data_IF_013425623854
#
_entry.id   IF_013425623854
#
_cell.length_a   1.000
_cell.length_b   1.000
_cell.length_c   1.000
_cell.angle_alpha   90.00
_cell.angle_beta   90.00
_cell.angle_gamma   90.00
#
_symmetry.space_group_name_H-M   'P 1'
#
loop_
_entity.id
_entity.type
_entity.pdbx_description
1 polymer ?
#
# COMPACT_ATOMS: atom_id res chain seq x y z
N UNK A 1 -26.18 -9.39 1.70
CA UNK A 1 -26.03 -10.21 2.91
C UNK A 1 -24.66 -11.46 2.61
N UNK A 2 -24.06 -11.17 1.59
CA UNK A 2 -22.44 -11.96 1.68
C UNK A 2 -21.77 -11.28 2.45
N UNK A 3 -21.16 -9.62 1.67
CA UNK A 3 -20.33 -9.51 1.86
C UNK A 3 -19.77 -8.99 3.11
N UNK A 4 -21.03 -8.59 4.24
CA UNK A 4 -20.82 -8.26 5.60
C UNK A 4 -20.18 -9.41 6.10
N UNK A 5 -20.75 -10.38 5.97
CA UNK A 5 -20.23 -11.87 6.54
C UNK A 5 -18.92 -12.34 5.99
N UNK A 6 -18.74 -12.02 4.89
CA UNK A 6 -16.66 -12.55 4.29
C UNK A 6 -16.27 -11.59 5.22
N UNK A 7 -16.30 -10.86 5.14
CA UNK A 7 -15.29 -9.68 6.02
C UNK A 7 -15.47 -10.05 7.31
N UNK A 8 -16.42 -9.88 8.45
CA UNK A 8 -16.64 -10.87 9.47
C UNK A 8 -15.45 -12.30 9.65
N UNK A 9 -15.57 -13.27 8.36
CA UNK A 9 -14.87 -14.09 8.48
C UNK A 9 -13.19 -14.28 8.79
N UNK A 10 -13.05 -12.89 7.45
CA UNK A 10 -11.86 -12.26 7.11
C UNK A 10 -11.19 -11.73 8.41
N UNK A 11 -11.44 -10.93 8.80
CA UNK A 11 -11.51 -10.49 10.51
C UNK A 11 -11.37 -11.56 11.68
N UNK A 12 -12.22 -12.35 11.44
CA UNK A 12 -12.15 -13.74 12.74
C UNK A 12 -10.98 -15.06 12.28
N UNK A 13 -10.51 -14.65 10.84
CA UNK A 13 -9.53 -15.59 10.56
C UNK A 13 -7.97 -15.62 10.96
N UNK A 14 -7.91 -13.88 11.23
CA UNK A 14 -6.77 -12.84 11.84
C UNK A 14 -6.76 -12.82 13.16
N UNK A 15 -7.79 -12.62 13.37
CA UNK A 15 -7.61 -12.65 15.52
C UNK A 15 -7.39 -13.97 15.53
N UNK A 16 -7.64 -15.59 14.72
CA UNK A 16 -7.53 -16.92 15.31
C UNK A 16 -6.06 -17.20 14.69
N UNK A 17 -5.39 -16.37 13.86
CA UNK A 17 -4.11 -16.57 13.22
C UNK A 17 -3.09 -17.25 14.96
N UNK A 18 -2.44 -17.83 14.63
CA UNK A 18 -1.64 -18.50 15.64
C UNK A 18 -0.10 -17.74 15.43
N UNK A 19 0.11 -16.47 15.92
CA UNK A 19 1.24 -15.76 16.33
C UNK A 19 2.46 -16.25 16.44
N UNK A 20 3.33 -16.17 15.38
CA UNK A 20 4.49 -17.27 15.92
C UNK A 20 5.55 -16.17 16.96
N UNK A 21 6.28 -16.90 17.68
CA UNK A 21 7.16 -15.87 18.33
C UNK A 21 8.50 -15.07 18.15
N UNK A 22 8.45 -16.10 16.56
CA UNK A 22 9.22 -14.76 16.03
C UNK A 22 9.09 -13.55 15.36
N UNK A 23 7.59 -13.36 15.04
CA UNK A 23 6.91 -12.86 14.63
C UNK A 23 6.99 -11.01 15.70
N UNK A 24 6.57 -11.81 16.59
CA UNK A 24 6.58 -10.39 17.72
C UNK A 24 8.10 -10.27 18.12
N UNK A 25 8.82 -11.10 18.29
CA UNK A 25 10.75 -10.72 18.09
C UNK A 25 11.00 -9.45 16.88
N UNK A 26 10.64 -9.43 15.92
CA UNK A 26 10.85 -9.20 15.33
C UNK A 26 10.30 -7.41 14.96
N UNK A 27 9.16 -7.76 15.76
CA UNK A 27 7.97 -6.55 15.79
C UNK A 27 9.07 -5.72 16.84
N UNK A 28 9.49 -5.79 18.37
CA UNK A 28 10.16 -5.51 19.42
C UNK A 28 11.27 -5.45 18.16
N UNK A 29 12.21 -5.94 17.53
CA UNK A 29 13.39 -5.39 17.05
C UNK A 29 13.46 -4.29 16.55
N UNK A 30 12.12 -3.92 15.65
CA UNK A 30 12.08 -2.83 14.84
C UNK A 30 11.67 -1.70 15.82
N UNK A 31 11.08 -2.18 16.26
CA UNK A 31 10.07 -1.22 17.45
C UNK A 31 11.56 -0.32 18.29
N UNK A 32 12.76 -1.17 18.74
CA UNK A 32 13.40 -0.86 19.78
C UNK A 32 14.37 -0.07 18.65
N UNK A 33 14.92 -0.50 17.91
CA UNK A 33 16.01 0.40 17.10
C UNK A 33 15.29 2.15 16.28
N UNK A 34 13.91 2.13 16.15
CA UNK A 34 13.32 3.37 15.91
C UNK A 34 13.43 4.23 17.41
N UNK A 35 12.75 3.43 18.34
CA UNK A 35 13.57 4.02 19.64
C UNK A 35 14.49 4.53 20.43
N UNK A 36 15.41 3.53 19.80
CA UNK A 36 17.26 3.94 19.66
C UNK A 36 17.49 4.96 18.84
N UNK A 37 17.48 5.13 17.51
CA UNK A 37 17.62 6.39 16.57
C UNK A 37 16.99 7.57 17.27
N UNK A 38 15.47 7.76 17.60
CA UNK A 38 14.70 8.93 18.58
C UNK A 38 15.34 9.06 20.09
N UNK A 39 16.19 8.43 20.37
CA UNK A 39 17.10 8.57 21.58
C UNK A 39 17.98 8.76 21.02
N UNK A 40 19.06 8.97 20.19
CA UNK A 40 20.11 9.47 20.43
C UNK A 40 20.34 10.87 19.30
N UNK A 41 18.85 11.12 18.55
CA UNK A 41 18.85 12.19 18.38
C UNK A 41 19.42 13.57 19.35
N UNK A 42 18.43 13.60 20.49
CA UNK A 42 19.04 14.42 21.80
C UNK A 42 20.27 14.33 22.31
N UNK A 43 20.68 13.29 22.22
CA UNK A 43 22.31 13.13 22.77
C UNK A 43 23.64 14.14 21.65
N UNK A 44 22.82 14.43 20.02
CA UNK A 44 24.08 15.17 19.10
C UNK A 44 23.89 16.62 19.81
N UNK A 45 22.53 16.98 19.96
CA UNK A 45 21.85 18.13 19.91
C UNK A 45 21.98 18.77 21.12
N UNK A 46 22.73 18.39 22.33
CA UNK A 46 22.75 18.97 23.27
C UNK A 46 21.21 19.59 23.96
N UNK A 47 20.42 18.92 23.61
CA UNK A 47 18.67 19.45 24.19
C UNK A 47 18.31 18.92 25.27
N UNK A 48 17.59 18.44 26.52
CA UNK A 48 17.05 18.01 27.89
C UNK A 48 16.76 16.75 27.33
N UNK A 49 17.16 15.65 27.69
CA UNK A 49 16.92 14.31 27.42
C UNK A 49 15.36 14.32 27.89
N UNK A 50 14.70 13.81 26.98
CA UNK A 50 13.50 13.25 26.50
C UNK A 50 13.16 11.64 27.63
N UNK A 51 13.44 12.01 28.64
CA UNK A 51 12.62 11.14 29.86
C UNK A 51 11.75 9.88 29.26
N UNK A 52 11.00 10.28 28.96
CA UNK A 52 9.85 9.26 28.43
C UNK A 52 10.43 8.62 27.02
N UNK A 53 11.23 8.99 26.44
CA UNK A 53 12.09 7.88 25.48
C UNK A 53 12.97 6.83 25.98
N UNK A 54 13.78 6.95 27.21
CA UNK A 54 14.30 6.22 27.57
C UNK A 54 13.16 5.30 28.98
N UNK A 55 11.84 5.63 29.35
CA UNK A 55 11.33 4.96 29.74
C UNK A 55 10.70 3.60 28.34
N UNK A 56 10.38 4.19 26.87
CA UNK A 56 9.89 3.27 26.08
C UNK A 56 10.92 2.61 25.44
N UNK A 57 12.61 2.90 25.44
CA UNK A 57 13.68 1.76 25.24
C UNK A 57 13.67 1.28 26.20
N UNK A 58 13.15 1.47 27.88
CA UNK A 58 13.34 -0.03 29.11
C UNK A 58 12.38 -0.79 28.95
N UNK A 59 11.37 -0.12 28.56
CA UNK A 59 10.08 -1.07 27.69
C UNK A 59 9.92 -2.08 26.90
N UNK A 60 10.46 -1.86 25.55
CA UNK A 60 11.22 -2.49 25.04
C UNK A 60 12.16 -3.72 25.02
N UNK A 61 13.36 -3.63 25.80
CA UNK A 61 14.25 -4.12 26.54
C UNK A 61 13.51 -5.18 27.21
N UNK A 62 13.10 -4.73 28.42
CA UNK A 62 12.10 -5.85 29.13
C UNK A 62 10.99 -6.47 29.03
N UNK A 63 10.36 -6.32 27.60
CA UNK A 63 9.57 -7.05 26.92
C UNK A 63 10.06 -8.38 26.21
N UNK A 64 10.85 -8.22 25.76
CA UNK A 64 12.18 -9.35 25.50
C UNK A 64 12.09 -10.94 26.00
N UNK A 65 11.85 -11.08 27.36
CA UNK A 65 11.83 -12.26 27.77
C UNK A 65 10.04 -12.62 28.01
N UNK A 66 9.33 -11.77 27.73
CA UNK A 66 7.52 -12.18 27.97
C UNK A 66 7.01 -11.97 26.87
N UNK A 67 6.86 -12.20 25.01
CA UNK A 67 6.22 -11.81 24.59
C UNK A 67 4.77 -12.49 24.51
N UNK A 68 4.90 -13.11 25.16
CA UNK A 68 3.13 -13.62 25.39
C UNK A 68 2.48 -12.76 25.75
N UNK A 69 2.66 -11.33 26.09
CA UNK A 69 2.11 -10.39 26.77
C UNK A 69 1.77 -9.49 26.08
N UNK A 70 2.31 -9.28 24.79
CA UNK A 70 2.29 -8.56 23.57
C UNK A 70 1.61 -8.99 22.23
N UNK A 71 1.16 -10.39 22.41
CA UNK A 71 0.41 -10.83 21.31
C UNK A 71 -0.90 -9.96 20.93
N UNK A 72 -1.97 -9.43 21.99
CA UNK A 72 -3.06 -8.49 21.95
C UNK A 72 -2.88 -7.27 21.30
N UNK A 73 -1.92 -6.74 22.02
CA UNK A 73 -1.02 -5.48 20.71
C UNK A 73 -0.86 -5.56 19.52
N UNK A 74 0.16 -7.05 19.49
CA UNK A 74 0.52 -6.90 17.75
C UNK A 74 -0.68 -7.17 16.98
N UNK A 75 -2.01 -8.14 17.43
CA UNK A 75 -2.74 -8.18 16.63
C UNK A 75 -4.15 -6.96 16.56
N UNK A 76 -3.63 -5.76 17.50
CA UNK A 76 -4.78 -4.75 17.22
C UNK A 76 -3.78 -3.68 16.21
N UNK A 77 -2.07 -4.10 16.45
CA UNK A 77 -1.62 -3.39 14.92
C UNK A 77 -1.51 -4.05 14.00
N UNK A 78 -1.80 -5.59 13.79
CA UNK A 78 -2.38 -5.77 12.14
C UNK A 78 -3.29 -5.62 11.83
N UNK A 79 -4.59 -5.69 12.75
CA UNK A 79 -5.82 -5.05 12.32
C UNK A 79 -5.94 -3.82 11.96
N UNK A 80 -4.90 -2.86 12.74
CA UNK A 80 -5.00 -1.12 12.06
C UNK A 80 -4.01 -1.29 10.60
N UNK A 81 -3.19 -2.23 10.62
CA UNK A 81 -1.83 -2.26 9.44
C UNK A 81 -3.44 -2.36 7.69
N UNK A 82 -4.13 -3.84 8.62
CA UNK A 82 -5.21 -3.94 7.02
C UNK A 82 -5.97 -2.68 6.96
N UNK A 83 -6.44 -2.04 7.42
CA UNK A 83 -7.46 -1.15 7.52
C UNK A 83 -6.65 0.11 6.42
N UNK A 84 -5.09 0.13 6.90
CA UNK A 84 -4.75 1.33 6.39
C UNK A 84 -3.94 0.86 4.88
N UNK A 85 -3.72 -0.57 4.56
CA UNK A 85 -3.65 -0.92 3.24
C UNK A 85 -5.08 -1.00 2.43
N UNK A 86 -6.26 -0.78 2.50
CA UNK A 86 -7.01 -0.63 2.31
C UNK A 86 -7.57 0.79 2.13
N UNK A 87 -7.26 1.82 2.97
CA UNK A 87 -7.48 3.24 2.61
C UNK A 87 -6.23 3.73 1.67
N UNK A 88 -4.99 3.03 1.84
CA UNK A 88 -3.86 4.03 1.17
C UNK A 88 -3.70 3.24 -0.25
N UNK A 89 -4.51 2.08 -0.77
CA UNK A 89 -4.59 1.36 -2.00
C UNK A 89 -5.45 1.89 -2.82
N UNK A 90 -6.71 2.61 -1.90
CA UNK A 90 -7.74 3.40 -2.66
C UNK A 90 -7.32 4.87 -2.84
N UNK A 91 -6.62 5.81 -1.71
CA UNK A 91 -5.77 6.72 -1.90
C UNK A 91 -5.13 7.08 -2.97
N UNK A 92 -4.03 5.38 -3.41
CA UNK A 92 -2.96 5.99 -4.11
C UNK A 92 -4.00 5.56 -5.80
N UNK A 93 -4.53 4.72 -5.74
CA UNK A 93 -5.30 5.06 -7.28
C UNK A 93 -6.19 5.99 -7.37
N UNK A 94 -7.00 6.26 -6.26
CA UNK A 94 -7.75 8.14 -6.69
C UNK A 94 -6.51 8.99 -6.61
N UNK A 95 -5.39 9.06 -6.40
CA UNK A 95 -4.37 10.35 -6.60
C UNK A 95 -3.39 10.03 -7.97
N UNK A 96 -3.60 8.94 -8.32
CA UNK A 96 -2.74 8.20 -9.68
C UNK A 96 -4.01 8.88 -10.76
N UNK A 97 -4.85 8.30 -10.50
CA UNK A 97 -6.06 8.50 -11.76
C UNK A 97 -6.61 10.60 -11.63
N UNK A 98 -7.16 10.95 -10.71
CA UNK A 98 -6.70 12.26 -10.60
C UNK A 98 -5.84 13.50 -10.57
N UNK A 99 -4.69 12.65 -10.35
CA UNK A 99 -3.07 13.96 -10.35
C UNK A 99 -2.50 13.56 -11.26
N UNK A 100 -3.02 12.32 -12.11
CA UNK A 100 -1.73 12.28 -12.94
C UNK A 100 -2.85 12.04 -14.09
N UNK A 101 -3.19 10.72 -14.91
CA UNK A 101 -3.72 10.64 -15.95
C UNK A 101 -5.06 11.58 -16.18
N UNK A 102 -5.61 12.24 -15.33
CA UNK A 102 -7.18 13.15 -15.56
C UNK A 102 -6.81 14.39 -16.37
N UNK A 103 -5.52 15.15 -15.75
CA UNK A 103 -4.56 16.20 -16.10
C UNK A 103 -3.85 15.80 -17.89
N UNK A 104 -3.45 14.55 -17.59
CA UNK A 104 -2.75 14.07 -18.90
C UNK A 104 -3.88 14.19 -20.15
N UNK A 105 -4.61 13.85 -19.73
CA UNK A 105 -6.05 13.18 -20.48
C UNK A 105 -7.02 14.70 -21.13
N UNK A 106 -6.70 15.50 -20.22
CA UNK A 106 -7.24 16.76 -20.42
C UNK A 106 -5.72 17.90 -21.38
N UNK A 107 -4.97 17.51 -21.06
CA UNK A 107 -3.87 18.20 -22.33
C UNK A 107 -4.11 17.37 -23.61
N UNK A 108 -4.21 16.39 -23.84
CA UNK A 108 -4.18 15.95 -25.13
C UNK A 108 -5.43 15.99 -25.77
N UNK A 109 -6.69 16.56 -24.92
CA UNK A 109 -7.78 17.53 -25.47
C UNK A 109 -7.47 18.54 -25.66
N UNK A 110 -6.65 19.24 -25.28
CA UNK A 110 -6.70 20.77 -25.38
C UNK A 110 -5.94 20.61 -26.67
N UNK A 111 -4.68 20.13 -26.94
CA UNK A 111 -3.92 19.82 -27.83
C UNK A 111 -4.47 18.90 -29.11
N UNK A 112 -5.53 18.57 -29.00
CA UNK A 112 -6.52 17.64 -30.11
C UNK A 112 -5.89 16.55 -30.81
N UNK A 113 -4.93 15.70 -30.56
CA UNK A 113 -4.56 14.37 -30.35
C UNK A 113 -5.40 13.60 -30.22
N UNK A 114 -6.34 13.68 -30.92
CA UNK A 114 -7.10 12.39 -31.19
C UNK A 114 -6.64 11.15 -31.73
N UNK A 115 -5.71 10.05 -30.31
CA UNK A 115 -5.22 9.26 -30.73
C UNK A 115 -5.90 8.06 -30.74
N UNK A 116 -7.24 7.43 -30.21
CA UNK A 116 -8.08 6.91 -30.47
C UNK A 116 -9.63 6.99 -31.75
N UNK A 117 -9.62 8.33 -32.32
CA UNK A 117 -10.16 8.46 -33.42
C UNK A 117 -11.82 8.44 -32.60
N UNK A 118 -11.76 8.84 -31.37
CA UNK A 118 -13.44 8.85 -30.81
C UNK A 118 -14.45 9.34 -31.20
N UNK A 119 -13.84 10.75 -32.47
CA UNK A 119 -14.80 11.42 -32.58
C UNK A 119 -15.79 10.44 -33.59
N UNK A 120 -17.19 10.34 -33.98
CA UNK A 120 -17.74 10.21 -34.52
C UNK A 120 -18.07 10.78 -35.45
N UNK A 121 -17.43 10.31 -36.58
CA UNK A 121 -17.78 11.05 -38.12
C UNK A 121 -18.79 10.21 -38.73
N UNK A 122 -20.07 11.04 -38.94
CA UNK A 122 -21.38 10.60 -39.40
C UNK A 122 -21.06 10.49 -40.72
N UNK A 123 -20.57 10.97 -41.80
CA UNK A 123 -20.07 10.91 -43.11
C UNK A 123 -18.94 10.12 -43.68
N UNK A 124 -18.73 9.14 -43.16
CA UNK A 124 -17.59 7.97 -42.98
C UNK A 124 -18.48 6.84 -43.31
N UNK A 125 -18.17 6.55 -44.88
CA UNK A 125 -18.63 5.28 -44.74
C UNK A 125 -18.36 3.99 -44.64
N UNK A 126 -17.08 3.90 -43.71
CA UNK A 126 -16.59 2.34 -43.06
C UNK A 126 -15.29 3.23 -41.86
N UNK A 127 -15.51 2.73 -40.41
CA UNK A 127 -14.41 2.65 -39.63
C UNK A 127 -13.55 1.43 -39.71
N UNK A 128 -13.56 1.36 -40.54
CA UNK A 128 -12.43 -0.59 -40.86
C UNK A 128 -11.32 0.20 -41.43
N UNK A 129 -10.05 0.38 -40.94
CA UNK A 129 -8.40 0.75 -40.95
C UNK A 129 -8.07 -0.39 -41.86
N UNK A 130 -7.89 -0.10 -42.98
CA UNK A 130 -7.56 -1.10 -44.03
C UNK A 130 -6.78 -1.45 -43.93
N UNK A 131 -5.56 -2.62 -43.80
CA UNK A 131 -4.32 -3.12 -43.48
C UNK A 131 -3.84 -3.23 -44.95
N UNK A 132 -2.79 -2.51 -44.54
CA UNK A 132 -1.40 -2.17 -46.14
C UNK A 132 -1.27 -3.64 -45.83
N UNK A 133 -0.06 -4.06 -44.41
CA UNK A 133 0.19 -5.30 -44.39
C UNK A 133 -0.22 -6.20 -45.22
N UNK A 134 0.22 -7.56 -45.86
CA UNK A 134 -0.15 -8.82 -46.04
C UNK A 134 0.15 -9.29 -45.13
N UNK A 135 -0.68 -10.37 -44.65
CA UNK A 135 -0.45 -11.46 -43.42
C UNK A 135 0.78 -12.13 -43.53
N UNK A 136 1.40 -12.61 -42.83
CA UNK A 136 2.79 -13.13 -42.66
C UNK A 136 2.10 -14.68 -42.27
N UNK A 137 2.64 -15.39 -43.31
CA UNK A 137 1.87 -16.85 -42.74
C UNK A 137 2.47 -17.20 -41.01
N UNK A 138 1.26 -17.79 -40.52
CA UNK A 138 1.50 -18.15 -38.84
C UNK A 138 2.58 -19.23 -38.82
N UNK A 139 3.16 -19.78 -39.86
CA UNK A 139 4.42 -20.69 -39.63
C UNK A 139 5.56 -19.88 -39.57
N UNK A 140 5.53 -18.57 -39.51
CA UNK A 140 6.99 -18.28 -39.32
C UNK A 140 7.05 -17.24 -38.16
N UNK A 141 5.92 -17.38 -36.96
CA UNK A 141 5.80 -16.23 -36.04
C UNK A 141 6.71 -17.02 -34.60
N UNK A 142 7.28 -17.76 -35.26
CA UNK A 142 7.67 -18.59 -33.63
C UNK A 142 9.51 -18.57 -33.98
#
# INVERSE_FOLDING_TARGET
MNTLKALQRHFAQILNKNISTKDLRIFLGIWSIICLIFALTPLLNGVQMRLWLLVICAFCIACLPYPTALRPIYRIWLIFGEIMGFCISRTILFVLFFGIFTPIAIIFRIVGRDCLTQQFERDKRSYFIERREKMHSMKEQF
#
